data_IF_478142714154
#
_entry.id   IF_478142714154
#
_cell.length_a   1.000
_cell.length_b   1.000
_cell.length_c   1.000
_cell.angle_alpha   90.00
_cell.angle_beta   90.00
_cell.angle_gamma   90.00
#
_symmetry.space_group_name_H-M   'P 1'
#
loop_
_entity.id
_entity.type
_entity.pdbx_description
1 polymer ?
#
# COMPACT_ATOMS: atom_id res chain seq x y z
N UNK A 1 8.93 -52.51 -10.54
CA UNK A 1 8.10 -51.81 -10.18
C UNK A 1 7.65 -50.83 -10.87
N UNK A 2 6.22 -51.60 -10.72
CA UNK A 2 5.19 -50.69 -11.78
C UNK A 2 4.47 -49.73 -11.04
N UNK A 3 5.08 -48.06 -11.31
CA UNK A 3 4.17 -46.88 -11.00
C UNK A 3 2.80 -47.24 -11.30
N UNK A 4 1.99 -47.10 -10.36
CA UNK A 4 0.70 -46.10 -10.32
C UNK A 4 0.86 -45.06 -11.03
N UNK A 5 0.82 -44.58 -12.19
CA UNK A 5 0.79 -43.67 -13.32
C UNK A 5 -0.58 -42.91 -12.82
N UNK A 6 -1.78 -43.19 -12.28
CA UNK A 6 -2.78 -42.69 -11.65
C UNK A 6 -2.42 -41.38 -10.77
N UNK A 7 -1.92 -42.42 -9.80
CA UNK A 7 -0.93 -41.28 -8.37
C UNK A 7 0.19 -40.45 -9.10
N UNK A 8 0.85 -41.06 -10.01
CA UNK A 8 2.19 -39.68 -10.59
C UNK A 8 1.30 -38.18 -11.10
N UNK A 9 0.01 -39.10 -12.60
CA UNK A 9 -0.72 -37.94 -12.76
C UNK A 9 -1.50 -36.81 -12.07
N UNK A 10 -1.84 -37.58 -10.05
CA UNK A 10 -2.62 -36.87 -9.77
C UNK A 10 -1.89 -35.71 -8.57
N UNK A 11 -0.73 -36.39 -8.49
CA UNK A 11 0.36 -35.86 -7.78
C UNK A 11 0.93 -34.27 -8.71
N UNK A 12 0.86 -35.00 -10.04
CA UNK A 12 1.44 -33.52 -11.10
C UNK A 12 0.84 -32.39 -10.77
N UNK A 13 -0.82 -33.49 -10.52
CA UNK A 13 -1.66 -31.55 -10.94
C UNK A 13 -1.83 -31.16 -9.94
N UNK A 14 -1.98 -31.52 -8.50
CA UNK A 14 -1.64 -30.89 -6.98
C UNK A 14 -0.51 -30.31 -7.33
N UNK A 15 0.92 -30.44 -7.70
CA UNK A 15 1.80 -29.93 -7.38
C UNK A 15 2.11 -28.66 -8.36
N UNK A 16 1.54 -28.70 -9.70
CA UNK A 16 1.11 -27.55 -11.02
C UNK A 16 0.11 -26.73 -10.32
N UNK A 17 -0.43 -26.98 -9.63
CA UNK A 17 -1.71 -26.28 -9.14
C UNK A 17 -1.41 -25.39 -7.73
N UNK A 18 -0.26 -26.29 -6.77
CA UNK A 18 0.90 -25.14 -6.32
C UNK A 18 1.12 -24.31 -6.66
N UNK A 19 1.96 -24.55 -7.52
CA UNK A 19 3.14 -23.13 -8.41
C UNK A 19 2.31 -22.11 -8.88
N UNK A 20 1.10 -22.69 -9.42
CA UNK A 20 -0.17 -21.68 -9.88
C UNK A 20 -0.65 -20.80 -8.66
N UNK A 21 -0.60 -21.32 -7.70
CA UNK A 21 -1.22 -20.09 -6.24
C UNK A 21 -0.22 -19.64 -5.75
N UNK A 22 1.39 -19.99 -5.95
CA UNK A 22 2.35 -19.39 -5.19
C UNK A 22 2.88 -18.68 -6.44
N UNK A 23 3.19 -18.47 -7.63
CA UNK A 23 3.08 -17.46 -8.77
C UNK A 23 3.11 -16.08 -8.38
N UNK A 24 1.67 -16.07 -8.48
CA UNK A 24 1.52 -14.30 -8.26
C UNK A 24 2.26 -13.93 -6.98
N UNK A 25 2.33 -14.56 -5.98
CA UNK A 25 2.76 -13.89 -4.88
C UNK A 25 4.71 -13.97 -5.23
N UNK A 26 4.78 -15.12 -5.77
CA UNK A 26 6.75 -14.84 -5.84
C UNK A 26 6.87 -14.23 -6.74
N UNK A 27 6.23 -13.75 -7.83
CA UNK A 27 6.33 -12.70 -9.12
C UNK A 27 6.21 -11.30 -8.47
N UNK A 28 5.54 -11.31 -7.79
CA UNK A 28 4.97 -9.71 -7.06
C UNK A 28 6.24 -9.27 -5.91
N UNK A 29 6.65 -10.66 -5.02
CA UNK A 29 7.72 -10.17 -4.18
C UNK A 29 8.89 -10.06 -4.82
N UNK A 30 9.69 -10.53 -5.89
CA UNK A 30 10.91 -10.41 -6.46
C UNK A 30 10.53 -8.96 -7.21
N UNK A 31 9.34 -8.22 -7.55
CA UNK A 31 8.95 -7.23 -8.34
C UNK A 31 9.68 -5.99 -6.79
N UNK A 32 8.96 -6.42 -5.59
CA UNK A 32 8.79 -5.80 -4.44
C UNK A 32 9.92 -6.12 -3.94
N UNK A 33 11.04 -6.84 -4.03
CA UNK A 33 12.71 -6.99 -2.94
C UNK A 33 13.89 -6.80 -4.18
N UNK A 34 13.49 -5.99 -5.51
CA UNK A 34 14.27 -5.55 -6.35
C UNK A 34 15.59 -4.74 -5.84
N UNK A 35 16.97 -4.64 -6.63
CA UNK A 35 17.71 -3.92 -5.94
C UNK A 35 18.08 -2.74 -6.03
N UNK A 36 16.91 -2.16 -7.30
CA UNK A 36 16.29 -0.76 -7.48
C UNK A 36 15.00 -0.06 -6.45
N UNK A 37 15.21 0.21 -5.67
CA UNK A 37 14.10 1.02 -4.30
C UNK A 37 13.48 0.73 -4.32
N UNK A 38 12.68 -0.16 -3.88
CA UNK A 38 11.17 -0.45 -3.33
C UNK A 38 10.44 0.08 -2.87
N UNK A 39 9.95 0.91 -3.51
CA UNK A 39 8.90 2.57 -3.52
C UNK A 39 7.84 1.69 -3.05
N UNK A 40 7.14 2.61 -1.30
CA UNK A 40 6.19 2.53 -1.09
C UNK A 40 4.97 2.88 -1.98
N UNK A 41 4.80 2.86 -3.07
CA UNK A 41 3.81 3.65 -4.46
C UNK A 41 3.97 2.42 -4.94
N UNK A 42 4.79 1.35 -5.03
CA UNK A 42 4.34 -0.03 -5.46
C UNK A 42 3.73 -1.22 -5.08
N UNK A 43 3.45 -0.87 -3.66
CA UNK A 43 3.09 -2.05 -2.46
C UNK A 43 1.68 -2.40 -3.27
N UNK A 44 1.06 -1.15 -3.04
CA UNK A 44 -0.94 -1.07 -3.55
C UNK A 44 -1.01 -2.18 -5.07
N UNK A 45 0.01 -1.15 -6.14
CA UNK A 45 -0.70 -2.33 -7.57
C UNK A 45 -0.23 -3.73 -7.30
N UNK A 46 1.01 -3.97 -6.34
CA UNK A 46 1.31 -5.33 -5.97
C UNK A 46 0.11 -6.30 -5.42
N UNK A 47 -0.54 -5.86 -4.41
CA UNK A 47 -0.94 -6.67 -3.98
C UNK A 47 -2.35 -6.49 -4.51
N UNK A 48 -2.78 -5.67 -5.21
CA UNK A 48 -4.27 -5.69 -6.07
C UNK A 48 -3.86 -6.87 -7.16
N UNK A 49 -2.20 -6.81 -7.93
CA UNK A 49 -2.17 -7.74 -9.04
C UNK A 49 -2.00 -9.14 -8.29
N UNK A 50 -2.05 -9.46 -7.39
CA UNK A 50 -1.81 -10.79 -6.61
C UNK A 50 -3.26 -11.36 -6.46
N UNK A 51 -4.15 -10.08 -5.66
CA UNK A 51 -5.81 -10.32 -5.16
C UNK A 51 -6.39 -10.79 -6.87
N UNK A 52 -5.96 -10.18 -7.59
CA UNK A 52 -6.79 -10.35 -8.96
C UNK A 52 -6.32 -12.08 -9.53
N UNK A 53 -5.38 -12.41 -9.10
CA UNK A 53 -4.90 -13.22 -9.83
C UNK A 53 -5.34 -14.61 -9.37
N UNK A 54 -5.18 -13.90 -7.53
CA UNK A 54 -5.98 -15.19 -7.11
C UNK A 54 -7.76 -15.31 -7.28
N UNK A 55 -8.04 -14.25 -7.33
CA UNK A 55 -9.62 -14.53 -7.73
C UNK A 55 -10.21 -14.99 -8.59
N UNK A 56 -9.27 -14.81 -9.52
CA UNK A 56 -9.29 -15.77 -10.73
C UNK A 56 -9.23 -17.17 -10.83
N UNK A 57 -7.91 -17.47 -9.97
CA UNK A 57 -7.92 -19.05 -9.85
C UNK A 57 -8.81 -19.78 -8.67
N UNK A 58 -9.79 -19.17 -8.18
CA UNK A 58 -11.11 -19.07 -6.87
C UNK A 58 -12.12 -19.57 -8.00
N UNK A 59 -11.93 -18.62 -8.87
CA UNK A 59 -13.46 -18.92 -9.88
C UNK A 59 -13.31 -20.32 -10.65
N UNK A 60 -12.27 -20.98 -10.62
CA UNK A 60 -12.38 -22.16 -11.04
C UNK A 60 -13.08 -23.10 -10.02
N UNK A 61 -14.74 -23.00 -10.69
CA UNK A 61 -15.45 -23.78 -9.41
C UNK A 61 -15.08 -25.49 -9.26
N UNK A 62 -14.37 -26.00 -10.15
CA UNK A 62 -14.20 -27.75 -9.76
C UNK A 62 -12.95 -28.41 -9.70
N UNK A 63 -12.23 -27.35 -9.42
CA UNK A 63 -10.36 -27.79 -9.12
C UNK A 63 -9.96 -27.68 -7.94
N UNK A 64 -9.23 -28.82 -7.42
CA UNK A 64 -8.53 -29.01 -6.32
C UNK A 64 -7.20 -27.56 -6.19
N UNK A 65 -7.35 -27.04 -7.33
CA UNK A 65 -6.21 -25.55 -6.78
C UNK A 65 -7.28 -24.74 -6.60
N UNK A 66 -8.83 -24.55 -6.71
CA UNK A 66 -9.45 -23.34 -6.31
C UNK A 66 -9.45 -23.52 -5.06
N UNK A 67 -9.81 -24.55 -4.44
CA UNK A 67 -9.92 -24.58 -2.81
C UNK A 67 -8.83 -24.21 -2.18
N UNK A 68 -7.94 -24.63 -2.62
CA UNK A 68 -6.72 -23.95 -2.25
C UNK A 68 -6.32 -22.60 -2.58
N UNK A 69 -6.62 -21.78 -4.00
CA UNK A 69 -6.48 -20.76 -4.23
C UNK A 69 -7.64 -20.02 -2.92
N UNK A 70 -9.13 -20.48 -2.94
CA UNK A 70 -9.53 -19.68 -2.10
C UNK A 70 -8.95 -19.53 -0.49
N UNK A 71 -8.11 -20.69 0.15
CA UNK A 71 -8.07 -20.59 1.19
C UNK A 71 -6.55 -19.96 1.14
N UNK A 72 -5.78 -19.66 0.29
CA UNK A 72 -4.92 -18.67 0.19
C UNK A 72 -5.40 -17.07 -0.13
N UNK A 73 -6.31 -17.03 -0.47
CA UNK A 73 -7.25 -15.98 -0.93
C UNK A 73 -7.78 -14.89 0.29
N UNK A 74 -8.46 -16.25 1.03
CA UNK A 74 -9.21 -15.36 2.23
C UNK A 74 -7.56 -15.44 3.37
N UNK A 75 -6.82 -16.08 3.34
CA UNK A 75 -5.69 -15.90 4.45
C UNK A 75 -5.11 -13.94 3.76
N UNK A 76 -4.61 -13.90 2.13
CA UNK A 76 -4.33 -12.92 2.03
C UNK A 76 -5.20 -12.16 2.12
N UNK A 77 -6.33 -11.73 1.68
CA UNK A 77 -6.88 -10.70 1.90
C UNK A 77 -7.15 -10.02 3.23
N UNK A 78 -7.19 -10.95 4.19
CA UNK A 78 -7.10 -10.98 5.75
C UNK A 78 -5.54 -10.10 5.97
N UNK A 79 -4.86 -9.89 5.42
CA UNK A 79 -3.26 -9.45 6.01
C UNK A 79 -3.39 -8.46 5.03
N UNK A 80 -3.45 -8.03 3.74
CA UNK A 80 -3.70 -6.97 3.23
C UNK A 80 -4.42 -6.11 3.25
N UNK A 81 -5.88 -5.96 3.74
CA UNK A 81 -6.63 -5.01 4.02
C UNK A 81 -6.66 -3.85 4.68
N UNK A 82 -5.35 -3.98 5.11
CA UNK A 82 -4.85 -2.10 6.09
C UNK A 82 -4.09 -1.58 4.32
N UNK A 83 -4.15 -1.91 3.43
CA UNK A 83 -3.45 -1.58 1.87
C UNK A 83 -4.34 -1.95 0.69
N UNK A 84 -5.13 -2.50 0.59
CA UNK A 84 -6.70 -2.70 -0.07
C UNK A 84 -8.09 -2.28 -0.32
N UNK A 85 -8.53 -2.43 0.89
CA UNK A 85 -9.93 -2.11 1.59
C UNK A 85 -9.73 -1.06 2.54
N UNK A 86 -10.14 0.24 1.90
CA UNK A 86 -10.47 0.93 2.87
C UNK A 86 -11.51 1.41 3.71
N UNK A 87 -12.49 0.52 3.60
CA UNK A 87 -13.61 0.36 4.94
C UNK A 87 -12.99 -0.59 6.12
N UNK A 88 -11.63 -0.99 6.23
CA UNK A 88 -11.47 -2.15 7.28
C UNK A 88 -10.74 -0.97 8.20
N UNK A 89 -10.77 -0.78 9.31
CA UNK A 89 -10.51 -0.46 10.97
C UNK A 89 -8.62 -0.62 10.49
N UNK A 90 -8.23 -1.26 10.24
CA UNK A 90 -6.44 -1.18 10.05
C UNK A 90 -6.15 -0.53 8.52
N UNK A 91 -6.95 0.21 7.47
CA UNK A 91 -6.86 0.88 6.95
C UNK A 91 -5.82 1.89 6.81
N UNK A 92 -5.04 1.73 6.20
CA UNK A 92 -3.47 2.81 6.08
C UNK A 92 -3.30 3.51 5.10
N UNK A 93 -3.79 4.58 4.62
CA UNK A 93 -4.16 5.40 3.67
C UNK A 93 -2.85 6.01 3.06
N UNK A 94 -1.91 5.96 3.68
CA UNK A 94 -0.38 6.54 3.54
C UNK A 94 0.42 5.51 1.83
N UNK A 95 0.07 3.96 1.79
CA UNK A 95 0.11 2.99 0.84
C UNK A 95 -0.67 3.58 -0.74
N UNK A 96 -1.88 4.05 0.04
CA UNK A 96 -2.92 5.04 -1.24
C UNK A 96 -1.98 6.04 -1.83
N UNK A 97 -1.94 6.96 -0.90
CA UNK A 97 -1.14 8.29 -1.05
C UNK A 97 0.03 8.11 -2.06
N UNK A 98 0.83 7.44 -1.45
CA UNK A 98 2.11 6.68 -2.28
C UNK A 98 2.11 6.46 -3.82
N UNK A 99 0.73 5.56 -3.96
CA UNK A 99 0.72 5.40 -5.42
C UNK A 99 -0.08 6.20 -6.11
N UNK A 100 -1.06 7.25 -5.61
CA UNK A 100 -1.59 8.79 -6.31
C UNK A 100 -0.29 9.49 -6.48
N UNK A 101 0.53 9.77 -5.72
CA UNK A 101 1.86 10.54 -5.87
C UNK A 101 2.97 10.22 -6.69
N UNK A 102 2.74 8.48 -7.51
CA UNK A 102 3.54 8.26 -8.50
C UNK A 102 2.73 8.30 -9.77
N UNK A 103 3.07 9.39 -10.66
CA UNK A 103 2.57 9.32 -11.80
C UNK A 103 2.34 7.98 -12.56
N UNK A 104 3.45 6.68 -12.43
CA UNK A 104 3.19 5.58 -13.38
C UNK A 104 2.05 4.74 -12.70
N UNK A 105 1.81 4.75 -11.45
CA UNK A 105 1.04 4.24 -10.60
C UNK A 105 -0.50 4.98 -10.57
N UNK A 106 -0.28 5.87 -10.64
CA UNK A 106 -1.50 6.58 -10.15
C UNK A 106 -3.22 5.96 -10.86
N UNK A 107 -2.96 5.99 -12.44
CA UNK A 107 -3.86 5.54 -12.52
C UNK A 107 -4.54 3.74 -12.58
N UNK A 108 -4.12 3.14 -11.30
CA UNK A 108 -4.21 2.12 -11.06
C UNK A 108 -4.67 2.16 -9.70
N UNK A 109 -5.11 2.88 -9.19
CA UNK A 109 -6.10 2.77 -7.97
C UNK A 109 -7.82 3.57 -8.39
N UNK A 110 -7.87 2.13 -7.48
CA UNK A 110 -9.70 2.45 -7.22
C UNK A 110 -10.37 3.62 -7.02
N UNK A 111 -11.24 4.10 -7.47
CA UNK A 111 -12.06 5.42 -7.74
C UNK A 111 -12.41 5.74 -6.04
N UNK A 112 -12.77 4.97 -5.00
CA UNK A 112 -12.71 5.00 -3.75
C UNK A 112 -11.32 5.08 -2.91
N UNK A 113 -10.43 4.42 -3.54
CA UNK A 113 -8.94 4.92 -2.74
C UNK A 113 -8.55 6.10 -3.29
N UNK A 114 -8.59 6.64 -4.07
CA UNK A 114 -8.31 7.70 -4.75
C UNK A 114 -8.75 8.77 -3.77
N UNK A 115 -10.15 8.71 -3.21
CA UNK A 115 -10.77 9.80 -2.94
C UNK A 115 -10.33 9.83 -1.14
N UNK A 116 -10.29 8.51 -0.78
CA UNK A 116 -9.48 8.54 0.14
C UNK A 116 -8.05 9.05 0.31
N UNK A 117 -7.67 8.86 -0.64
CA UNK A 117 -5.73 9.44 -0.60
C UNK A 117 -5.74 10.59 -0.96
N UNK A 118 -6.90 11.75 -1.49
CA UNK A 118 -6.71 12.71 -1.91
C UNK A 118 -6.78 13.77 -0.32
N UNK A 119 -8.64 12.67 0.19
CA UNK A 119 -8.73 13.13 1.58
C UNK A 119 -7.60 13.30 2.92
N UNK A 120 -6.64 12.54 2.95
CA UNK A 120 -6.12 12.06 3.47
C UNK A 120 -4.23 13.23 3.23
N UNK A 121 -4.54 13.05 1.76
CA UNK A 121 -3.20 14.11 1.46
C UNK A 121 -3.80 15.33 1.82
N UNK A 122 -4.41 15.71 1.69
CA UNK A 122 -5.43 17.14 2.10
C UNK A 122 -4.80 17.50 4.01
N UNK A 123 -5.35 16.47 4.60
CA UNK A 123 -5.37 16.32 6.06
C UNK A 123 -4.27 16.56 6.31
N UNK A 124 -2.69 15.67 5.90
CA UNK A 124 -1.39 15.68 5.96
C UNK A 124 -0.75 17.39 5.60
N UNK A 125 -0.90 18.01 4.17
CA UNK A 125 -0.97 19.25 3.93
C UNK A 125 -1.15 20.37 5.67
N UNK A 126 -2.45 20.47 5.40
CA UNK A 126 -3.15 21.19 6.36
C UNK A 126 -2.55 21.28 7.51
N UNK A 127 -2.00 20.16 8.36
CA UNK A 127 -1.56 20.23 9.67
C UNK A 127 0.13 20.41 8.70
N UNK A 128 1.21 20.52 8.34
CA UNK A 128 1.84 20.89 7.97
C UNK A 128 2.16 22.38 8.03
N UNK A 129 1.20 22.75 7.10
CA UNK A 129 0.38 24.14 6.97
C UNK A 129 0.52 25.14 8.60
N UNK A 130 -0.21 24.19 9.54
CA UNK A 130 -0.86 24.63 10.95
C UNK A 130 0.33 24.90 11.37
N UNK A 131 1.72 23.61 11.15
CA UNK A 131 2.93 24.03 12.07
C UNK A 131 3.45 24.96 11.84
N UNK A 132 3.71 25.38 10.34
CA UNK A 132 4.55 25.87 9.76
C UNK A 132 3.93 28.20 9.87
N UNK A 133 2.56 27.68 10.12
CA UNK A 133 1.80 29.06 10.71
C UNK A 133 2.29 29.40 12.11
N UNK A 134 1.70 28.24 13.12
CA UNK A 134 2.43 28.46 14.61
C UNK A 134 3.67 28.81 14.77
N UNK A 135 4.70 28.18 14.22
CA UNK A 135 6.05 28.88 14.10
C UNK A 135 6.14 30.05 13.21
N UNK A 136 5.53 30.55 12.63
CA UNK A 136 6.12 31.87 12.18
C UNK A 136 5.11 32.79 12.91
N UNK A 137 3.86 32.32 13.49
CA UNK A 137 3.32 33.23 14.75
C UNK A 137 4.76 33.52 16.18
N UNK A 138 5.17 32.19 16.67
CA UNK A 138 5.75 32.09 17.53
C UNK A 138 7.42 32.67 17.03
N UNK A 139 7.73 32.83 15.90
CA UNK A 139 8.83 33.69 15.57
C UNK A 139 8.83 35.11 15.64
N UNK A 140 7.40 35.64 15.15
CA UNK A 140 6.97 37.14 14.99
C UNK A 140 7.06 37.50 16.49
N UNK A 141 6.39 36.69 17.55
CA UNK A 141 6.23 37.16 18.98
C UNK A 141 7.70 37.09 19.44
N UNK A 142 8.38 36.42 19.24
CA UNK A 142 9.95 36.35 19.62
C UNK A 142 10.67 37.56 19.55
N UNK A 143 10.57 37.76 17.59
CA UNK A 143 11.17 39.19 17.64
C UNK A 143 10.65 40.65 18.27
N UNK A 144 9.48 40.26 18.19
CA UNK A 144 8.38 41.59 19.05
C UNK A 144 8.78 41.69 20.37
N UNK A 145 9.14 40.76 21.12
CA UNK A 145 10.27 40.56 22.52
C UNK A 145 11.13 41.28 22.49
N UNK A 146 12.03 40.49 21.48
CA UNK A 146 13.65 41.23 21.32
C UNK A 146 13.97 42.28 20.66
N UNK A 147 13.18 42.99 20.68
CA UNK A 147 13.41 44.30 20.38
C UNK A 147 13.11 45.15 21.53
N UNK A 148 14.18 45.36 22.05
CA UNK A 148 14.16 46.59 23.26
C UNK A 148 13.91 48.12 22.28
N UNK A 149 13.01 48.39 22.89
CA UNK A 149 12.57 50.05 22.49
C UNK A 149 14.54 51.17 23.12
N UNK A 150 14.93 50.66 22.85
CA UNK A 150 16.62 50.89 23.34
C UNK A 150 16.33 53.08 22.71
N UNK A 151 15.11 53.38 23.66
CA UNK A 151 15.28 54.93 23.72
C UNK A 151 16.21 55.60 24.13
N UNK A 152 16.96 55.71 23.72
CA UNK A 152 18.56 56.80 24.00
C UNK A 152 17.70 58.21 24.27
N UNK A 153 17.55 58.77 25.18
CA UNK A 153 17.41 59.86 25.27
C UNK A 153 18.63 60.26 26.00
N UNK A 154 19.47 60.52 24.95
CA UNK A 154 20.47 61.45 25.22
C UNK A 154 20.53 62.33 24.00
N UNK A 155 20.77 63.90 24.13
CA UNK A 155 21.28 64.98 23.66
C UNK A 155 20.49 66.20 24.06
N UNK A 156 21.47 66.93 24.63
CA UNK A 156 21.46 68.40 25.03
C UNK A 156 19.97 69.57 25.04
#
# INVERSE_FOLDING_TARGET
>A
MEWDMQMVTRNAKLYGGLVSVTKPIRDQSELLQGDSYVTISNVYPAMRSIKTQLDSLEAHEDSTVANVARCVNKEFKRRVAKVIDPNSPDFDPIYAVATVLDPNNACLLDLGLKEEAETALLSMFRLVLSFSFAWSILFLRFMHLAVPIGGSSVLL
#
